data_IF_897587316654
#
_entry.id   IF_897587316654
#
_cell.length_a   1.000
_cell.length_b   1.000
_cell.length_c   1.000
_cell.angle_alpha   90.00
_cell.angle_beta   90.00
_cell.angle_gamma   90.00
#
_symmetry.space_group_name_H-M   'P 1'
#
loop_
_entity.id
_entity.type
_entity.pdbx_description
1 polymer ?
#
# COMPACT_ATOMS: atom_id res chain seq x y z
N UNK A 1 23.96 -0.31 -5.46
CA UNK A 1 22.98 0.96 -5.00
C UNK A 1 22.88 0.76 -3.27
N UNK A 2 22.25 1.19 -2.44
CA UNK A 2 22.28 1.06 -0.62
C UNK A 2 21.62 2.30 -0.55
N UNK A 3 20.51 2.01 0.74
CA UNK A 3 20.07 2.75 1.47
C UNK A 3 21.05 3.88 2.57
N UNK A 4 20.68 5.03 2.76
CA UNK A 4 21.52 5.88 3.76
C UNK A 4 20.61 6.87 3.89
N UNK A 5 20.84 7.67 4.97
CA UNK A 5 19.98 8.29 5.71
C UNK A 5 20.66 9.90 5.82
N UNK A 6 20.26 11.15 5.88
CA UNK A 6 20.51 12.11 6.45
C UNK A 6 20.34 12.41 8.37
N UNK A 7 21.01 13.78 8.67
CA UNK A 7 20.52 14.05 10.52
C UNK A 7 18.78 13.94 10.33
N UNK A 8 18.46 14.20 9.43
CA UNK A 8 16.71 14.47 9.74
C UNK A 8 16.20 13.54 9.95
N UNK A 9 16.88 11.94 9.52
CA UNK A 9 16.42 10.40 9.21
C UNK A 9 15.79 10.55 8.26
N UNK A 10 16.01 11.10 6.87
CA UNK A 10 15.15 10.96 6.10
C UNK A 10 15.85 10.02 4.77
N UNK A 11 15.44 9.02 4.30
CA UNK A 11 16.18 7.97 3.58
C UNK A 11 16.18 8.45 1.95
N UNK A 12 17.64 7.76 1.85
CA UNK A 12 17.32 8.56 0.29
C UNK A 12 18.40 6.66 -0.18
N UNK A 13 18.62 6.39 -1.66
CA UNK A 13 18.94 5.87 -2.57
C UNK A 13 20.45 5.95 -2.79
N UNK A 14 21.47 5.84 -2.47
CA UNK A 14 22.65 6.30 -2.53
C UNK A 14 23.20 5.33 -4.46
N UNK A 15 22.72 6.60 -5.34
CA UNK A 15 23.18 6.08 -7.09
C UNK A 15 24.69 6.23 -7.13
N UNK A 16 25.52 7.08 -6.93
CA UNK A 16 27.07 7.19 -6.88
C UNK A 16 27.24 8.00 -5.81
N UNK A 17 28.82 7.68 -5.52
CA UNK A 17 29.37 8.52 -4.20
C UNK A 17 31.34 9.04 -5.32
N UNK A 18 31.19 10.11 -5.22
CA UNK A 18 32.13 10.82 -5.71
C UNK A 18 33.02 11.89 -5.06
N UNK A 19 34.30 11.91 -4.81
CA UNK A 19 34.89 12.71 -3.82
C UNK A 19 34.17 13.39 -2.52
N UNK A 20 33.52 14.33 -2.18
CA UNK A 20 33.17 14.86 -1.30
C UNK A 20 31.56 14.79 -1.03
N UNK A 21 30.87 14.43 -2.04
CA UNK A 21 29.68 14.49 -2.63
C UNK A 21 29.21 13.14 -3.05
N UNK A 22 27.93 12.87 -2.84
CA UNK A 22 26.92 11.75 -2.88
C UNK A 22 25.74 12.08 -3.70
N UNK A 23 25.90 11.54 -5.28
CA UNK A 23 24.37 11.63 -5.83
C UNK A 23 23.14 10.50 -5.07
N UNK A 24 22.04 11.16 -4.47
CA UNK A 24 21.38 10.57 -4.15
C UNK A 24 19.34 10.48 -4.78
N UNK A 25 18.84 9.78 -4.43
CA UNK A 25 17.72 9.31 -5.33
C UNK A 25 16.40 9.75 -3.87
N UNK A 26 15.66 10.78 -3.98
CA UNK A 26 14.80 10.23 -3.03
C UNK A 26 13.44 9.94 -3.52
N UNK A 27 13.17 8.68 -2.58
CA UNK A 27 12.21 7.21 -2.71
C UNK A 27 10.62 7.69 -2.62
N UNK A 28 10.64 9.43 -2.32
CA UNK A 28 9.19 9.55 -2.17
C UNK A 28 8.66 10.61 -3.38
N UNK A 29 9.90 11.29 -4.43
CA UNK A 29 9.32 12.17 -5.09
C UNK A 29 10.67 11.81 -6.43
N UNK A 30 11.38 10.79 -6.12
CA UNK A 30 12.15 10.16 -7.63
C UNK A 30 13.34 11.52 -7.91
N UNK A 31 12.83 12.45 -7.14
CA UNK A 31 14.13 13.39 -7.54
C UNK A 31 15.86 12.95 -6.92
N UNK A 32 16.52 13.42 -8.11
CA UNK A 32 17.91 13.32 -7.62
C UNK A 32 18.65 14.62 -7.36
N UNK A 33 20.26 14.33 -6.33
CA UNK A 33 20.00 15.41 -5.65
C UNK A 33 21.59 15.36 -5.54
N UNK A 34 22.70 15.97 -5.04
CA UNK A 34 23.81 16.06 -4.55
C UNK A 34 24.03 16.29 -3.49
N UNK A 35 24.10 15.52 -2.23
CA UNK A 35 24.38 15.78 -0.80
C UNK A 35 26.05 15.46 -0.29
N UNK A 36 26.32 16.54 0.69
CA UNK A 36 27.56 16.07 0.64
C UNK A 36 27.66 14.36 1.90
N UNK A 37 28.96 13.83 1.45
CA UNK A 37 29.23 12.77 2.52
C UNK A 37 29.19 12.84 3.78
N UNK A 38 29.40 13.70 4.29
CA UNK A 38 29.09 13.46 5.96
C UNK A 38 27.81 13.64 6.70
N UNK A 39 26.96 14.30 5.18
CA UNK A 39 25.27 14.47 6.32
C UNK A 39 25.10 13.23 6.02
N UNK A 40 26.06 12.26 5.10
CA UNK A 40 24.87 10.65 4.96
C UNK A 40 25.45 9.58 6.09
N UNK A 41 24.36 8.51 6.30
CA UNK A 41 24.62 7.75 7.22
C UNK A 41 24.42 6.39 6.66
N UNK A 42 25.22 5.15 5.96
CA UNK A 42 24.46 4.08 5.92
C UNK A 42 23.23 3.46 7.05
N UNK A 43 22.25 3.08 5.79
CA UNK A 43 21.57 1.95 6.54
C UNK A 43 21.75 0.58 6.41
N UNK A 44 22.28 0.42 7.84
CA UNK A 44 22.33 -1.48 7.74
C UNK A 44 21.38 -2.23 7.80
N UNK A 45 21.27 -3.25 7.03
CA UNK A 45 20.27 -4.16 7.33
C UNK A 45 18.91 -3.78 6.82
N UNK A 46 18.58 -3.10 5.92
CA UNK A 46 17.76 -2.21 4.87
C UNK A 46 17.76 -2.83 3.56
N UNK A 47 16.81 -3.10 3.07
CA UNK A 47 16.83 -3.42 1.49
C UNK A 47 16.67 -2.11 0.31
N UNK A 48 17.66 -1.72 -0.21
CA UNK A 48 17.15 -0.70 -1.17
C UNK A 48 16.18 -1.00 -1.75
N UNK A 49 15.53 -2.06 -2.19
CA UNK A 49 14.12 -2.30 -3.15
C UNK A 49 13.15 -1.61 -2.18
N UNK A 50 13.00 -1.72 -0.30
CA UNK A 50 12.25 -1.80 0.11
C UNK A 50 12.26 -0.25 0.89
N UNK A 51 13.47 0.34 0.34
CA UNK A 51 13.49 2.17 0.03
C UNK A 51 13.21 2.47 -1.27
N UNK A 52 13.16 2.08 -2.06
CA UNK A 52 12.74 2.82 -3.15
C UNK A 52 11.04 2.18 -3.26
N UNK A 53 10.65 1.38 -3.01
CA UNK A 53 9.02 0.83 -2.59
C UNK A 53 8.17 2.30 -1.39
N UNK A 54 9.72 2.78 -0.95
CA UNK A 54 8.59 4.01 -0.37
C UNK A 54 8.36 4.91 -1.28
N UNK A 55 8.01 5.21 -2.54
CA UNK A 55 7.46 5.99 -3.61
C UNK A 55 6.08 5.65 -3.68
N UNK A 56 5.79 4.08 -3.39
CA UNK A 56 4.32 3.90 -3.50
C UNK A 56 3.68 4.49 -1.91
N UNK A 57 2.36 5.38 -1.80
CA UNK A 57 2.20 5.33 -0.78
C UNK A 57 2.01 4.28 0.31
N UNK A 58 2.15 4.78 1.48
CA UNK A 58 2.13 3.51 2.77
C UNK A 58 0.54 2.70 2.40
N UNK A 59 -0.61 3.44 2.59
CA UNK A 59 -1.69 2.85 2.10
C UNK A 59 -2.03 1.87 0.27
N UNK A 60 -1.75 2.43 -0.65
CA UNK A 60 -1.51 1.54 -1.41
C UNK A 60 -0.75 0.36 -1.75
N UNK A 61 0.19 0.52 -0.96
CA UNK A 61 1.05 -0.61 -0.38
C UNK A 61 0.58 -1.93 -0.03
N UNK A 62 -0.14 -1.53 1.32
CA UNK A 62 -0.80 -2.42 1.92
C UNK A 62 -1.78 -3.19 1.19
N UNK A 63 -3.19 -2.25 0.43
CA UNK A 63 -3.61 -3.04 -1.12
C UNK A 63 -2.62 -4.15 -1.73
N UNK A 64 -1.47 -3.97 -2.33
CA UNK A 64 -0.67 -4.67 -3.39
C UNK A 64 -0.14 -5.69 -2.40
N UNK A 65 0.48 -5.80 -1.47
CA UNK A 65 0.74 -6.91 -0.47
C UNK A 65 -0.28 -7.72 -0.03
N UNK A 66 -1.39 -7.57 0.12
CA UNK A 66 -2.55 -7.93 0.78
C UNK A 66 -3.99 -8.80 -0.68
N UNK A 67 -3.54 -7.93 -1.43
CA UNK A 67 -4.50 -8.12 -2.78
C UNK A 67 -4.25 -8.29 -3.43
N UNK A 68 -4.20 -10.35 -3.88
CA UNK A 68 -3.10 -11.21 -4.64
C UNK A 68 -3.57 -11.11 -6.16
N UNK A 69 -5.05 -10.87 -6.34
CA UNK A 69 -5.34 -11.03 -8.05
C UNK A 69 -6.71 -10.01 -8.09
N UNK A 70 -7.12 -9.44 -9.11
CA UNK A 70 -8.01 -9.04 -9.83
C UNK A 70 -9.58 -9.19 -8.99
N UNK A 71 -9.87 -10.48 -8.37
CA UNK A 71 -11.03 -10.94 -8.12
C UNK A 71 -11.29 -10.46 -6.65
N UNK A 72 -9.96 -10.78 -6.01
CA UNK A 72 -9.85 -9.74 -4.33
C UNK A 72 -9.61 -8.32 -4.41
N UNK A 73 -9.40 -7.58 -5.82
CA UNK A 73 -9.32 -6.08 -6.08
C UNK A 73 -10.89 -6.03 -6.10
N UNK A 74 -11.45 -6.92 -7.15
CA UNK A 74 -12.54 -6.04 -7.10
C UNK A 74 -13.75 -6.07 -5.80
N UNK A 75 -13.37 -7.15 -5.05
CA UNK A 75 -14.19 -6.73 -3.45
C UNK A 75 -14.06 -6.36 -2.77
N UNK A 76 -12.94 -5.11 -3.22
CA UNK A 76 -12.69 -4.26 -2.04
C UNK A 76 -13.35 -3.05 -2.72
N UNK A 77 -13.24 -3.05 -3.99
CA UNK A 77 -13.77 -2.22 -4.73
C UNK A 77 -15.09 -1.93 -4.57
N UNK A 78 -15.68 -3.32 -4.79
CA UNK A 78 -17.64 -3.03 -4.60
C UNK A 78 -18.10 -2.85 -2.87
N UNK A 79 -17.13 -3.20 -2.08
CA UNK A 79 -16.89 -2.44 -0.52
C UNK A 79 -17.00 -1.43 -0.53
N UNK A 80 -16.08 -0.44 -1.39
CA UNK A 80 -16.00 1.13 -1.41
C UNK A 80 -16.88 1.82 -2.10
N UNK A 81 -17.64 1.22 -3.13
CA UNK A 81 -18.91 1.95 -3.95
C UNK A 81 -20.17 1.84 -3.40
N UNK A 82 -20.28 0.24 -2.69
CA UNK A 82 -21.91 0.53 -1.27
C UNK A 82 -21.51 0.40 -0.24
N UNK A 83 -20.52 1.41 -0.31
CA UNK A 83 -20.16 1.78 1.46
C UNK A 83 -20.06 0.70 2.21
N UNK A 84 -20.37 -0.57 1.69
CA UNK A 84 -19.95 -1.81 2.78
C UNK A 84 -20.86 -3.04 2.08
N UNK A 85 -21.17 -4.14 2.44
CA UNK A 85 -22.12 -4.86 1.72
C UNK A 85 -22.04 -6.12 2.98
N UNK A 86 -23.66 -6.98 3.08
CA UNK A 86 -23.83 -7.79 3.71
C UNK A 86 -22.91 -9.25 3.12
N UNK A 87 -22.03 -10.19 4.18
CA UNK A 87 -22.16 -11.83 3.59
C UNK A 87 -22.76 -12.12 2.32
N UNK A 88 -24.08 -12.10 3.13
CA UNK A 88 -25.35 -12.89 2.29
C UNK A 88 -25.26 -12.17 1.21
N UNK A 89 -25.57 -10.86 0.62
CA UNK A 89 -25.42 -9.66 -0.71
C UNK A 89 -24.08 -10.49 -1.29
N UNK A 90 -22.93 -10.60 -0.40
CA UNK A 90 -21.53 -11.27 -1.17
C UNK A 90 -21.92 -12.01 -2.04
N UNK A 91 -21.92 -13.12 -1.15
CA UNK A 91 -22.51 -14.59 -1.86
C UNK A 91 -23.23 -14.62 -2.84
N UNK A 92 -24.52 -13.88 -2.49
CA UNK A 92 -25.73 -14.11 -3.40
C UNK A 92 -25.26 -13.44 -5.10
N UNK A 93 -24.55 -11.97 -5.06
CA UNK A 93 -24.06 -11.09 -6.22
C UNK A 93 -23.16 -11.49 -6.96
N UNK A 94 -22.05 -11.88 -6.15
CA UNK A 94 -20.53 -12.42 -6.86
C UNK A 94 -19.92 -13.46 -7.44
N UNK A 95 -21.14 -14.57 -7.02
CA UNK A 95 -20.67 -15.90 -7.24
C UNK A 95 -19.16 -16.63 -6.59
N UNK A 96 -19.33 -15.84 -5.21
CA UNK A 96 -18.51 -16.39 -4.34
C UNK A 96 -18.87 -17.65 -3.55
N UNK A 97 -17.99 -18.80 -3.32
CA UNK A 97 -18.25 -19.75 -2.76
C UNK A 97 -18.14 -19.85 -0.92
N UNK A 98 -18.62 -19.80 -0.03
CA UNK A 98 -18.42 -19.29 1.13
C UNK A 98 -17.18 -19.31 1.90
N UNK A 99 -16.39 -20.60 1.81
CA UNK A 99 -14.90 -20.77 1.71
C UNK A 99 -14.19 -19.72 1.43
N UNK A 100 -14.05 -19.55 0.12
CA UNK A 100 -12.72 -18.26 -0.61
C UNK A 100 -13.55 -16.83 0.17
N UNK A 101 -14.57 -16.68 0.42
CA UNK A 101 -15.12 -15.02 0.73
C UNK A 101 -14.47 -15.29 2.31
N UNK A 102 -14.53 -16.50 3.12
CA UNK A 102 -14.40 -16.34 4.44
C UNK A 102 -12.68 -16.43 4.38
N UNK A 103 -11.96 -16.82 3.47
CA UNK A 103 -10.33 -16.16 3.48
C UNK A 103 -9.51 -15.25 3.30
N UNK A 104 -10.53 -14.32 1.88
CA UNK A 104 -10.50 -12.80 1.41
C UNK A 104 -11.13 -12.26 2.82
N UNK A 105 -12.26 -12.82 3.17
CA UNK A 105 -12.42 -11.72 4.64
C UNK A 105 -11.51 -12.17 5.54
N UNK A 106 -11.12 -12.84 6.06
CA UNK A 106 -10.08 -12.77 6.77
C UNK A 106 -8.24 -12.30 6.43
N UNK A 107 -8.05 -12.21 5.10
CA UNK A 107 -6.56 -11.62 4.89
C UNK A 107 -6.85 -9.95 4.73
N UNK A 108 -8.37 -9.75 4.50
CA UNK A 108 -8.64 -8.16 4.51
C UNK A 108 -8.30 -7.96 5.60
N UNK A 109 -9.01 -8.35 6.67
CA UNK A 109 -9.06 -7.98 8.50
C UNK A 109 -7.44 -8.28 8.82
N UNK A 110 -6.50 -9.13 8.36
CA UNK A 110 -5.29 -9.40 9.14
C UNK A 110 -4.17 -8.04 8.37
N UNK A 111 -5.01 -7.50 6.98
CA UNK A 111 -3.96 -6.88 6.79
C UNK A 111 -4.68 -5.25 7.70
N UNK A 112 -5.76 -5.00 8.09
CA UNK A 112 -6.41 -4.07 8.65
C UNK A 112 -6.97 -2.85 7.07
N UNK A 113 -7.59 -4.07 6.16
CA UNK A 113 -8.24 -3.06 4.72
C UNK A 113 -9.54 -2.94 5.00
N UNK A 114 -10.61 -3.74 6.20
CA UNK A 114 -12.16 -4.03 6.50
C UNK A 114 -11.99 -4.46 7.86
N UNK A 115 -13.49 -3.70 8.17
CA UNK A 115 -13.43 -3.98 9.45
C UNK A 115 -15.44 -4.65 9.16
N UNK A 116 -15.55 -5.07 10.33
CA UNK A 116 -16.84 -6.04 10.34
C UNK A 116 -17.62 -4.78 11.23
N UNK A 117 -19.21 -4.74 10.15
CA UNK A 117 -20.54 -3.77 10.32
C UNK A 117 -21.56 -4.34 10.22
N UNK A 118 -22.58 -3.71 10.51
CA UNK A 118 -23.99 -4.32 9.84
C UNK A 118 -24.54 -3.57 8.68
N UNK A 119 -24.60 -4.34 8.10
CA UNK A 119 -25.83 -4.06 6.66
C UNK A 119 -26.98 -4.39 7.12
N UNK A 120 -28.42 -3.69 6.82
CA UNK A 120 -29.66 -3.74 7.23
C UNK A 120 -29.65 -4.89 7.88
N UNK A 121 -29.22 -5.07 8.84
CA UNK A 121 -29.11 -5.77 10.32
C UNK A 121 -28.07 -7.45 9.96
N UNK A 122 -27.83 -7.63 9.28
CA UNK A 122 -26.86 -8.61 8.94
C UNK A 122 -25.19 -8.29 9.27
N UNK A 123 -24.91 -9.32 9.32
CA UNK A 123 -23.40 -9.23 8.95
C UNK A 123 -22.60 -8.98 8.05
N UNK A 124 -21.83 -7.62 7.74
CA UNK A 124 -21.29 -6.99 6.91
C UNK A 124 -19.69 -6.46 7.35
N UNK A 125 -19.14 -5.83 5.86
CA UNK A 125 -17.72 -5.38 6.04
C UNK A 125 -17.89 -4.00 5.04
N UNK A 126 -17.14 -3.50 5.75
CA UNK A 126 -16.86 -2.03 5.06
C UNK A 126 -15.35 -1.87 4.90
N UNK A 127 -14.99 -1.05 4.51
CA UNK A 127 -13.38 -0.45 4.16
C UNK A 127 -13.18 0.31 5.71
N UNK A 128 -11.87 -0.01 5.79
CA UNK A 128 -11.53 1.26 6.26
C UNK A 128 -10.88 2.53 5.89
N UNK A 129 -10.60 3.67 6.41
CA UNK A 129 -9.97 4.81 5.93
C UNK A 129 -8.37 4.42 5.10
N UNK A 130 -7.57 3.51 5.50
CA UNK A 130 -6.85 3.17 5.21
C UNK A 130 -6.78 2.37 3.89
N UNK A 131 -7.68 1.56 3.69
CA UNK A 131 -8.22 0.72 2.18
C UNK A 131 -8.60 1.88 0.99
N UNK A 132 -9.86 2.58 1.78
CA UNK A 132 -10.14 4.00 1.01
C UNK A 132 -8.88 4.85 0.68
N UNK A 133 -7.97 5.23 1.19
CA UNK A 133 -7.19 6.22 0.62
C UNK A 133 -6.27 5.05 -0.01
N UNK A 134 -5.89 4.33 -0.25
CA UNK A 134 -5.02 2.72 -0.53
C UNK A 134 -5.58 2.91 -2.40
N UNK A 135 -7.01 2.73 -2.36
CA UNK A 135 -7.80 2.76 -3.52
C UNK A 135 -7.64 3.68 -4.90
N UNK A 136 -8.08 5.17 -3.12
CA UNK A 136 -7.81 6.52 -4.10
C UNK A 136 -6.42 6.72 -4.86
N UNK A 137 -5.38 6.06 -4.05
CA UNK A 137 -4.09 6.52 -4.71
C UNK A 137 -4.17 5.77 -5.88
N UNK A 138 -4.63 4.44 -6.45
CA UNK A 138 -4.52 4.32 -7.50
C UNK A 138 -5.77 3.97 -8.57
N UNK A 139 -6.57 5.02 -8.08
CA UNK A 139 -7.55 5.51 -8.89
C UNK A 139 -6.88 6.19 -9.91
N UNK A 140 -6.36 7.80 -9.43
CA UNK A 140 -6.26 8.34 -10.13
C UNK A 140 -5.55 8.86 -11.56
N UNK A 141 -5.12 7.29 -12.03
CA UNK A 141 -4.99 7.46 -13.54
C UNK A 141 -5.43 7.14 -14.39
N UNK A 142 -6.86 7.08 -13.94
CA UNK A 142 -8.15 6.46 -14.70
C UNK A 142 -8.55 7.70 -15.56
N UNK A 143 -8.37 8.76 -15.11
CA UNK A 143 -9.04 9.90 -15.82
C UNK A 143 -8.17 10.58 -17.12
N UNK A 144 -7.31 9.81 -17.74
CA UNK A 144 -6.53 9.75 -18.87
C UNK A 144 -7.17 9.14 -20.31
#
# INVERSE_FOLDING_TARGET
>A
MRTVRDESGHRYLLLKQSGESSLVRDPQTGDESYLENDRLTPVEGESSLETAAKRVPSPARRILTAVHDDRALGLLVELSDCQGLSVRKIISDYDICESDLHGLLAEFRAAGLIRECRVAGERGYELTDVATKGLESLSDEFDQ
#
